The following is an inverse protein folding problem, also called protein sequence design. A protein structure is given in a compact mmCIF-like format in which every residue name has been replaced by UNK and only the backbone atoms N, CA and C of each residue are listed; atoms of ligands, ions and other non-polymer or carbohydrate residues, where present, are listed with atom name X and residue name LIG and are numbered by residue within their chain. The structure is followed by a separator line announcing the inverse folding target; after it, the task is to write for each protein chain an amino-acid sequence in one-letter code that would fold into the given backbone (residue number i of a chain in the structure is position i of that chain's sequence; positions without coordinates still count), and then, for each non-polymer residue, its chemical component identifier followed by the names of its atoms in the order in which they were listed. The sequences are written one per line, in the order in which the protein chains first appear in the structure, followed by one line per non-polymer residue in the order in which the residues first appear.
data_IF_545334758564
#
_entry.id   IF_545334758564
#
_cell.length_a   1.000
_cell.length_b   1.000
_cell.length_c   1.000
_cell.angle_alpha   90.00
_cell.angle_beta   90.00
_cell.angle_gamma   90.00
#
_symmetry.space_group_name_H-M   'P 1'
#
loop_
_entity.id
_entity.type
_entity.pdbx_description
1 polymer ?
#
# COMPACT_ATOMS: atom_id res chain seq x y z
N UNK A 1 19.47 6.01 -12.95
CA UNK A 1 18.61 5.18 -13.08
C UNK A 1 17.69 4.21 -12.78
N UNK A 2 18.76 3.15 -11.62
CA UNK A 2 17.95 2.67 -10.76
C UNK A 2 17.36 3.16 -10.21
N UNK A 3 18.02 4.04 -9.51
CA UNK A 3 17.64 4.72 -8.52
C UNK A 3 16.07 5.56 -8.44
N UNK A 4 15.69 6.00 -9.71
CA UNK A 4 14.62 6.27 -9.80
C UNK A 4 13.45 5.92 -9.41
N UNK A 5 13.44 4.66 -9.82
CA UNK A 5 12.55 3.18 -8.82
C UNK A 5 11.99 3.32 -7.86
N UNK A 6 13.56 3.69 -6.73
CA UNK A 6 12.87 3.68 -5.74
C UNK A 6 12.55 4.90 -5.08
N UNK A 7 11.93 5.71 -5.50
CA UNK A 7 11.05 6.99 -5.15
C UNK A 7 10.01 6.27 -5.45
N UNK A 8 9.23 5.41 -6.13
CA UNK A 8 8.25 4.83 -6.13
C UNK A 8 7.54 4.38 -4.70
N UNK A 9 7.13 4.69 -3.84
CA UNK A 9 7.26 4.32 -2.70
C UNK A 9 5.97 4.05 -1.93
N UNK A 10 5.52 3.64 -1.54
CA UNK A 10 4.39 2.69 -1.22
C UNK A 10 3.14 4.48 -0.84
N UNK A 11 3.81 5.35 -0.28
CA UNK A 11 3.11 6.59 -0.22
C UNK A 11 2.11 6.78 -1.12
N UNK A 12 3.58 6.54 -2.92
CA UNK A 12 2.54 7.42 -3.80
C UNK A 12 1.71 6.22 -4.15
N UNK A 13 2.04 4.88 -4.01
CA UNK A 13 0.79 4.24 -4.30
C UNK A 13 -0.73 3.55 -3.34
N UNK A 14 -0.28 4.24 -2.07
CA UNK A 14 -1.28 4.63 -1.33
C UNK A 14 -2.35 6.20 -2.01
N UNK A 15 -1.69 6.72 -2.42
CA UNK A 15 -2.54 7.86 -3.39
C UNK A 15 -3.23 7.80 -4.54
N UNK A 16 -2.31 7.03 -4.93
CA UNK A 16 -3.10 6.39 -6.62
C UNK A 16 -4.29 5.67 -5.58
N UNK A 17 -4.23 4.85 -4.91
CA UNK A 17 -5.01 3.54 -4.86
C UNK A 17 -6.67 4.67 -4.16
N UNK A 18 -5.85 5.49 -2.70
CA UNK A 18 -7.10 6.87 -2.92
C UNK A 18 -8.10 7.43 -3.73
N UNK A 19 -7.02 8.01 -4.82
CA UNK A 19 -7.47 8.72 -5.66
C UNK A 19 -8.87 7.54 -6.58
N UNK A 20 -8.17 5.81 -6.81
CA UNK A 20 -8.81 4.87 -7.45
C UNK A 20 -9.91 5.35 -6.77
N UNK A 21 -10.00 4.64 -5.45
CA UNK A 21 -11.78 4.67 -4.65
C UNK A 21 -12.27 5.73 -4.51
N UNK A 22 -11.67 7.15 -4.64
CA UNK A 22 -12.31 8.05 -4.56
C UNK A 22 -13.40 8.23 -5.89
N UNK A 23 -12.50 7.88 -7.07
CA UNK A 23 -13.34 7.39 -8.36
C UNK A 23 -14.83 6.34 -8.17
N UNK A 24 -14.49 5.51 -7.38
CA UNK A 24 -14.99 4.05 -7.60
C UNK A 24 -16.34 4.98 -6.84
N UNK A 25 -16.15 5.68 -5.55
CA UNK A 25 -17.23 6.04 -4.68
C UNK A 25 -17.82 6.74 -6.26
N UNK A 26 -17.78 7.76 -6.60
CA UNK A 26 -18.39 8.61 -7.77
C UNK A 26 -19.35 7.63 -8.43
N UNK A 27 -18.63 6.87 -9.30
CA UNK A 27 -19.34 5.74 -10.35
C UNK A 27 -19.90 5.31 -9.29
N UNK A 28 -20.26 4.49 -7.99
CA UNK A 28 -21.12 4.30 -7.45
C UNK A 28 -22.80 4.97 -7.57
N UNK A 29 -22.28 6.19 -7.07
CA UNK A 29 -23.43 7.33 -7.18
C UNK A 29 -24.31 7.32 -7.97
N UNK A 30 -23.50 7.33 -9.47
CA UNK A 30 -23.88 7.30 -10.78
C UNK A 30 -24.41 6.24 -11.63
N UNK A 31 -24.00 4.76 -10.72
CA UNK A 31 -24.22 3.66 -11.35
C UNK A 31 -26.11 3.61 -11.43
N UNK A 32 -26.40 2.66 -12.41
CA UNK A 32 -27.92 2.77 -12.22
C UNK A 32 -28.71 1.65 -12.28
N UNK A 33 -27.62 0.46 -12.87
CA UNK A 33 -28.32 -0.57 -13.41
C UNK A 33 -27.34 -2.20 -12.00
N UNK A 34 -27.38 -2.65 -12.08
CA UNK A 34 -27.20 -4.10 -10.98
C UNK A 34 -25.56 -4.28 -11.55
N UNK A 35 -25.35 -4.52 -13.10
CA UNK A 35 -24.19 -4.96 -13.57
C UNK A 35 -23.49 -3.61 -13.31
N UNK A 36 -23.93 -2.72 -12.90
CA UNK A 36 -22.84 -1.64 -13.07
C UNK A 36 -22.51 -1.49 -11.30
N UNK A 37 -23.70 -1.53 -10.38
CA UNK A 37 -23.17 -1.66 -9.17
C UNK A 37 -22.39 -2.48 -8.30
N UNK A 38 -22.80 -3.27 -8.90
CA UNK A 38 -22.20 -5.20 -8.76
C UNK A 38 -20.39 -4.58 -9.55
N UNK A 39 -20.06 -4.36 -10.52
CA UNK A 39 -18.90 -4.28 -10.98
C UNK A 39 -18.13 -2.97 -10.06
N UNK A 40 -18.44 -1.70 -9.65
CA UNK A 40 -18.06 -1.08 -8.74
C UNK A 40 -18.07 -1.48 -7.58
N UNK A 41 -19.08 -2.24 -6.89
CA UNK A 41 -18.41 -3.09 -5.82
C UNK A 41 -17.66 -3.99 -5.61
N UNK A 42 -17.20 -4.58 -6.65
CA UNK A 42 -16.09 -5.77 -6.74
C UNK A 42 -14.75 -4.86 -7.30
N UNK A 43 -14.80 -3.73 -8.01
CA UNK A 43 -13.49 -3.09 -8.34
C UNK A 43 -13.22 -2.25 -6.70
N UNK A 44 -14.01 -1.89 -6.07
CA UNK A 44 -14.11 -1.19 -5.09
C UNK A 44 -12.94 -2.17 -3.76
N UNK A 45 -14.01 -3.38 -3.94
CA UNK A 45 -13.37 -4.65 -2.67
C UNK A 45 -11.37 -4.43 -3.23
N UNK A 46 -11.07 -4.32 -4.55
CA UNK A 46 -9.95 -4.84 -5.10
C UNK A 46 -9.18 -4.01 -4.24
N UNK A 47 -9.44 -2.93 -4.84
CA UNK A 47 -8.30 -1.34 -4.10
C UNK A 47 -8.40 -1.41 -3.20
N UNK A 48 -9.24 -1.56 -2.43
CA UNK A 48 -9.37 -1.55 -0.27
C UNK A 48 -8.30 -2.90 -0.26
N UNK A 49 -8.39 -3.99 -0.79
CA UNK A 49 -7.47 -4.92 -0.38
C UNK A 49 -5.98 -4.35 -0.98
N UNK A 50 -5.68 -3.82 -2.33
CA UNK A 50 -4.71 -3.60 -2.47
C UNK A 50 -3.89 -2.67 -1.10
N UNK A 51 -4.82 -1.66 -0.75
CA UNK A 51 -4.52 -1.03 0.21
C UNK A 51 -3.65 -1.21 1.64
N UNK A 52 -4.68 -2.24 1.24
CA UNK A 52 -4.39 -2.78 2.73
C UNK A 52 -2.84 -3.48 2.52
N UNK A 53 -3.01 -4.34 1.40
CA UNK A 53 -1.07 -5.37 1.32
C UNK A 53 -0.41 -3.86 1.21
N UNK A 54 -0.36 -2.88 1.04
CA UNK A 54 0.43 -1.90 0.78
C UNK A 54 1.19 -1.63 2.40
N UNK A 55 -0.33 -1.23 3.06
CA UNK A 55 0.37 -1.22 4.25
C UNK A 55 0.82 -2.22 5.40
N UNK A 56 0.34 -3.40 4.98
CA UNK A 56 1.32 -4.64 5.83
C UNK A 56 2.32 -4.36 4.95
N UNK A 57 2.80 -4.15 4.24
CA UNK A 57 4.14 -3.93 3.49
C UNK A 57 5.09 -2.78 4.12
N UNK A 58 4.54 -1.83 4.61
CA UNK A 58 5.29 -1.13 4.85
C UNK A 58 5.28 -1.39 6.66
N UNK A 59 4.51 -2.08 6.84
CA UNK A 59 4.60 -2.90 8.85
C UNK A 59 5.93 -2.90 8.53
N UNK A 60 5.72 -4.21 7.56
CA UNK A 60 7.34 -5.24 7.81
C UNK A 60 8.34 -4.47 7.25
N UNK A 61 7.89 -3.60 6.11
CA UNK A 61 9.58 -3.38 6.09
C UNK A 61 10.02 -2.08 7.67
N UNK A 62 9.08 -1.81 8.09
CA UNK A 62 9.37 -1.47 9.29
C UNK A 62 10.14 -2.05 10.58
N UNK A 63 9.51 -3.37 10.07
CA UNK A 63 9.89 -4.18 11.32
C UNK A 63 11.31 -4.59 10.71
N UNK A 64 11.45 -5.10 10.02
CA UNK A 64 12.86 -5.41 8.99
C UNK A 64 13.71 -4.70 9.49
N UNK A 65 13.18 -3.36 9.34
CA UNK A 65 14.81 -2.30 9.83
C UNK A 65 14.93 -2.68 10.86
N UNK A 66 14.25 -2.29 12.18
CA UNK A 66 14.36 -2.33 13.61
C UNK A 66 15.03 -3.39 14.03
N UNK A 67 14.75 -4.73 12.85
CA UNK A 67 15.46 -6.00 13.50
C UNK A 67 16.91 -5.86 12.80
N UNK A 68 17.11 -5.14 11.88
CA UNK A 68 18.66 -4.97 11.61
C UNK A 68 19.72 -4.47 12.09
N UNK A 69 18.51 -2.88 12.63
CA UNK A 69 19.55 -2.32 13.70
C UNK A 69 19.64 -3.11 15.22
N UNK A 70 18.97 -3.44 15.05
CA UNK A 70 19.35 -4.42 16.61
C UNK A 70 20.51 -5.25 16.73
N UNK A 71 20.13 -5.95 15.64
CA UNK A 71 21.71 -6.46 14.74
C UNK A 71 22.98 -6.30 15.33
N UNK A 72 22.74 -5.04 14.15
CA UNK A 72 23.87 -4.32 14.48
C UNK A 72 24.55 -4.00 15.52
N UNK A 73 23.47 -3.24 16.66
CA UNK A 73 23.99 -3.10 17.62
C UNK A 73 24.66 -4.29 18.63
N UNK A 74 24.10 -5.49 18.17
CA UNK A 74 24.25 -6.64 19.44
C UNK A 74 25.93 -6.85 18.57
N UNK A 75 26.10 -7.01 17.63
CA UNK A 75 26.99 -7.50 16.59
C UNK A 75 28.63 -6.12 17.36
N UNK A 76 28.48 -4.87 17.33
CA UNK A 76 29.24 -3.62 17.74
C UNK A 76 29.58 -4.39 19.33
N UNK A 77 28.51 -4.47 20.15
CA UNK A 77 28.80 -4.92 21.54
C UNK A 77 29.47 -6.11 21.60
N UNK A 78 29.46 -7.05 21.21
CA UNK A 78 30.11 -7.97 21.07
C UNK A 78 31.69 -7.87 20.54
N UNK A 79 32.09 -6.86 19.74
CA UNK A 79 33.16 -6.66 19.52
C UNK A 79 33.66 -5.64 20.21
N UNK A 80 33.57 -5.39 20.74
CA UNK A 80 33.93 -4.29 21.93
C UNK A 80 34.18 -4.97 22.93
#
# INVERSE_FOLDING_TARGET
MLLVKKHESSDDMKKELDIMLSKLNALEIIASDEFEKGTVKVLRKLVEGQIHSVNEFDHLKKALDLITLQLFDVKNKIKS
#
